data_IF_860968615886
#
_entry.id   IF_860968615886
#
_cell.length_a   1.000
_cell.length_b   1.000
_cell.length_c   1.000
_cell.angle_alpha   90.00
_cell.angle_beta   90.00
_cell.angle_gamma   90.00
#
_symmetry.space_group_name_H-M   'P 1'
#
loop_
_entity.id
_entity.type
_entity.pdbx_description
1 polymer ?
#
# COMPACT_ATOMS: atom_id res chain seq x y z
N UNK A 1 25.22 -15.22 6.70
CA UNK A 1 24.17 -14.02 6.08
C UNK A 1 24.51 -14.23 4.95
N UNK A 2 24.50 -15.16 3.06
CA UNK A 2 24.63 -14.52 2.40
C UNK A 2 24.58 -13.29 1.61
N UNK A 3 25.80 -12.60 0.37
CA UNK A 3 24.87 -11.97 -0.40
C UNK A 3 23.78 -11.58 -1.24
N UNK A 4 23.26 -13.37 -1.43
CA UNK A 4 22.32 -13.57 -2.28
C UNK A 4 21.22 -13.59 -1.43
N UNK A 5 21.11 -13.64 0.08
CA UNK A 5 20.04 -13.76 0.66
C UNK A 5 19.57 -12.09 1.15
N UNK A 6 20.50 -11.07 1.00
CA UNK A 6 20.36 -9.48 1.15
C UNK A 6 19.45 -9.08 0.25
N UNK A 7 19.73 -9.80 -1.11
CA UNK A 7 19.22 -9.64 -2.11
C UNK A 7 17.61 -9.75 -2.45
N UNK A 8 17.15 -10.18 -1.68
CA UNK A 8 15.91 -11.06 -2.19
C UNK A 8 15.17 -10.99 -0.55
N UNK A 9 15.59 -10.55 0.18
CA UNK A 9 14.93 -9.88 1.67
C UNK A 9 14.19 -8.74 1.12
N UNK A 10 13.96 -7.65 0.32
CA UNK A 10 13.08 -6.81 -0.09
C UNK A 10 12.29 -7.39 -0.79
N UNK A 11 12.32 -8.83 -1.37
CA UNK A 11 11.52 -8.87 -2.50
C UNK A 11 10.16 -10.25 -1.39
N UNK A 12 10.45 -10.29 -0.07
CA UNK A 12 9.83 -10.90 0.75
C UNK A 12 8.43 -9.89 1.62
N UNK A 13 8.51 -9.07 1.20
CA UNK A 13 7.49 -7.79 1.80
C UNK A 13 6.63 -7.74 0.66
N UNK A 14 7.39 -7.77 -1.07
CA UNK A 14 6.30 -7.41 -2.08
C UNK A 14 5.65 -8.83 -2.27
N UNK A 15 6.17 -10.29 -1.93
CA UNK A 15 5.74 -11.26 -1.78
C UNK A 15 4.19 -11.55 -0.86
N UNK A 16 4.32 -11.04 0.85
CA UNK A 16 3.67 -11.38 1.70
C UNK A 16 2.34 -10.32 1.15
N UNK A 17 2.77 -9.22 0.46
CA UNK A 17 1.65 -8.58 -0.46
C UNK A 17 0.89 -9.19 -1.15
N UNK A 18 1.52 -10.05 -2.26
CA UNK A 18 0.52 -10.36 -3.08
C UNK A 18 1.10 -10.23 -4.48
N UNK A 19 2.15 -8.70 -4.50
CA UNK A 19 2.65 -7.88 -5.78
C UNK A 19 3.83 -8.64 -6.70
N UNK A 20 4.44 -9.85 -5.67
CA UNK A 20 5.61 -10.39 -6.88
C UNK A 20 4.77 -11.30 -8.18
N UNK A 21 5.17 -10.42 -8.74
CA UNK A 21 4.66 -11.56 -10.25
C UNK A 21 5.90 -11.80 -11.06
N UNK A 22 5.38 -12.56 -12.36
CA UNK A 22 6.11 -13.41 -13.33
C UNK A 22 7.42 -13.91 -12.95
N UNK A 23 8.90 -13.12 -13.67
CA UNK A 23 9.95 -13.74 -13.41
C UNK A 23 10.53 -13.21 -11.79
N UNK A 24 10.05 -12.56 -11.44
CA UNK A 24 10.98 -12.68 -9.56
C UNK A 24 10.07 -12.91 -8.64
N UNK A 25 8.73 -13.67 -8.60
CA UNK A 25 8.18 -14.59 -8.10
C UNK A 25 9.32 -15.96 -8.22
N UNK A 26 9.06 -16.16 -9.80
CA UNK A 26 9.57 -17.81 -9.73
C UNK A 26 11.64 -17.44 -9.01
N UNK A 27 12.14 -16.58 -9.05
CA UNK A 27 13.47 -16.39 -8.64
C UNK A 27 13.42 -16.22 -7.18
N UNK A 28 12.67 -15.84 -6.72
CA UNK A 28 12.40 -15.81 -5.04
C UNK A 28 11.83 -17.23 -4.52
N UNK A 29 10.70 -17.81 -5.48
CA UNK A 29 10.51 -19.20 -4.93
C UNK A 29 11.78 -20.26 -4.90
N UNK A 30 12.44 -20.33 -6.04
CA UNK A 30 13.78 -21.06 -6.25
C UNK A 30 14.82 -20.82 -5.37
N UNK A 31 15.43 -19.38 -4.59
CA UNK A 31 15.73 -18.90 -3.74
C UNK A 31 15.19 -19.87 -2.24
N UNK A 32 13.89 -19.71 -2.14
CA UNK A 32 13.66 -20.28 -1.06
C UNK A 32 13.49 -21.77 -0.49
N UNK A 33 13.66 -22.21 -2.01
CA UNK A 33 13.71 -23.88 -2.13
C UNK A 33 15.09 -24.29 -2.00
N UNK A 34 15.95 -23.73 -2.21
CA UNK A 34 17.29 -23.63 -1.57
C UNK A 34 18.25 -23.20 -0.07
N UNK A 35 17.31 -22.03 0.61
CA UNK A 35 18.10 -21.58 1.41
C UNK A 35 16.73 -21.77 2.56
N UNK A 36 17.17 -22.43 3.63
CA UNK A 36 16.40 -22.56 5.06
C UNK A 36 15.89 -21.07 6.25
N UNK A 37 17.00 -20.62 6.00
CA UNK A 37 17.54 -19.00 6.46
C UNK A 37 15.98 -18.47 6.37
N UNK A 38 16.11 -18.15 4.93
CA UNK A 38 15.04 -17.54 4.06
C UNK A 38 13.70 -17.58 3.92
N UNK A 39 13.65 -19.35 4.05
CA UNK A 39 12.13 -19.81 4.22
C UNK A 39 11.58 -19.55 5.75
N UNK A 40 12.71 -19.49 7.15
CA UNK A 40 12.54 -19.37 7.98
C UNK A 40 11.59 -17.85 8.46
N UNK A 41 12.58 -16.82 7.68
CA UNK A 41 12.43 -15.59 8.19
C UNK A 41 10.72 -15.40 7.66
N UNK A 42 10.59 -16.04 5.97
CA UNK A 42 9.36 -15.40 5.61
C UNK A 42 8.55 -15.95 6.28
N UNK A 43 8.49 -17.05 6.42
CA UNK A 43 7.23 -17.72 7.39
C UNK A 43 7.21 -16.89 8.65
N UNK A 44 8.11 -16.30 9.44
CA UNK A 44 7.85 -15.56 10.93
C UNK A 44 7.24 -14.06 10.12
N UNK A 45 7.66 -13.52 8.95
CA UNK A 45 6.67 -12.91 8.38
C UNK A 45 5.52 -12.67 8.25
N UNK A 46 5.23 -13.51 7.54
CA UNK A 46 3.99 -14.32 7.18
C UNK A 46 2.89 -14.67 8.26
N UNK A 47 3.53 -15.14 9.36
CA UNK A 47 2.78 -15.17 10.64
C UNK A 47 2.35 -13.92 10.99
N UNK A 48 3.25 -13.10 11.19
CA UNK A 48 3.08 -11.71 11.73
C UNK A 48 2.60 -10.97 11.17
N UNK A 49 1.72 -11.10 10.17
CA UNK A 49 0.56 -10.61 9.00
C UNK A 49 -0.16 -10.91 9.22
N UNK A 50 -0.75 -12.22 9.32
CA UNK A 50 -1.52 -12.84 9.65
C UNK A 50 -1.72 -12.79 11.09
N UNK A 51 -1.16 -12.55 12.21
CA UNK A 51 -1.58 -12.10 13.37
C UNK A 51 -2.34 -10.39 13.05
N UNK A 52 -1.58 -9.51 12.25
CA UNK A 52 -1.85 -8.16 12.51
C UNK A 52 -3.33 -8.38 11.63
N UNK A 53 -3.73 -9.08 10.40
CA UNK A 53 -4.71 -9.31 9.75
C UNK A 53 -6.13 -9.59 10.92
N UNK A 54 -5.45 -10.31 12.23
CA UNK A 54 -6.68 -10.65 12.78
C UNK A 54 -6.93 -8.83 13.96
N UNK A 55 -6.71 -7.82 13.42
CA UNK A 55 -7.10 -6.88 14.45
C UNK A 55 -8.41 -6.46 14.06
N UNK A 56 -9.14 -6.26 15.32
CA UNK A 56 -10.44 -5.47 14.80
C UNK A 56 -10.54 -4.36 13.17
N UNK A 57 -10.97 -4.48 12.86
CA UNK A 57 -11.16 -3.71 11.65
C UNK A 57 -11.88 -2.51 12.21
N UNK A 58 -11.23 -1.13 11.94
CA UNK A 58 -12.13 -0.23 12.10
C UNK A 58 -12.59 0.57 11.36
N UNK A 59 -14.05 0.67 11.49
CA UNK A 59 -14.84 1.27 10.25
C UNK A 59 -14.04 2.47 10.01
N UNK A 60 -14.42 3.23 8.08
CA UNK A 60 -13.64 4.53 8.08
C UNK A 60 -14.64 5.02 8.61
N UNK A 61 -14.33 6.82 9.31
CA UNK A 61 -15.45 7.78 9.05
C UNK A 61 -15.83 8.08 7.76
N UNK A 62 -17.36 8.06 8.04
CA UNK A 62 -18.15 8.47 6.46
C UNK A 62 -17.34 9.72 5.70
N UNK A 63 -17.10 10.46 6.60
CA UNK A 63 -16.58 12.29 5.88
C UNK A 63 -15.57 12.10 5.61
N UNK A 64 -14.50 11.03 5.88
CA UNK A 64 -13.14 10.58 5.07
C UNK A 64 -13.54 10.09 4.06
N UNK A 65 -14.04 8.79 4.17
CA UNK A 65 -14.72 8.19 2.75
C UNK A 65 -15.16 9.03 1.63
N UNK A 66 -15.92 9.77 2.01
CA UNK A 66 -16.34 10.95 1.13
C UNK A 66 -15.84 12.22 0.66
N UNK A 67 -14.96 12.76 1.20
CA UNK A 67 -13.45 13.29 0.80
C UNK A 67 -12.49 12.48 -0.48
N UNK A 68 -12.70 11.11 0.37
CA UNK A 68 -11.48 10.72 -0.67
C UNK A 68 -12.27 9.98 -1.75
N UNK A 69 -13.62 10.30 -2.14
CA UNK A 69 -14.94 9.32 -2.90
C UNK A 69 -14.68 10.86 -3.72
N UNK A 70 -14.95 11.94 -3.19
CA UNK A 70 -14.82 13.28 -3.93
C UNK A 70 -13.81 13.71 -4.75
N UNK A 71 -12.63 13.27 -4.25
CA UNK A 71 -11.30 13.69 -4.59
C UNK A 71 -11.33 12.96 -5.77
N UNK A 72 -11.20 11.31 -5.55
CA UNK A 72 -11.44 10.47 -6.99
C UNK A 72 -12.11 10.99 -7.74
N UNK A 73 -13.67 11.14 -7.64
CA UNK A 73 -14.63 12.11 -8.87
C UNK A 73 -14.48 12.75 -9.71
N UNK A 74 -13.61 14.20 -8.47
CA UNK A 74 -12.73 14.96 -9.39
C UNK A 74 -11.51 15.22 -10.15
N UNK A 75 -10.36 13.95 -10.13
CA UNK A 75 -9.48 13.98 -10.61
C UNK A 75 -9.50 12.69 -11.98
N UNK A 76 -10.91 11.66 -11.99
CA UNK A 76 -11.09 11.21 -13.06
C UNK A 76 -11.76 11.67 -14.01
N UNK A 77 -11.21 11.85 -15.21
CA UNK A 77 -11.79 12.04 -16.48
C UNK A 77 -13.27 11.52 -16.98
N UNK A 78 -14.22 11.42 -16.64
CA UNK A 78 -15.70 11.12 -16.95
C UNK A 78 -15.21 10.29 -18.13
N UNK A 79 -15.04 9.39 -18.10
CA UNK A 79 -14.78 8.41 -20.22
C UNK A 79 -16.26 8.70 -20.18
N UNK A 80 -17.16 9.14 -20.78
CA UNK A 80 -18.38 8.72 -21.16
C UNK A 80 -17.90 8.97 -22.86
N UNK A 81 -18.21 7.18 -22.91
CA UNK A 81 -18.34 6.73 -24.40
C UNK A 81 -17.89 5.38 -23.59
N UNK A 82 -19.00 4.02 -23.51
CA UNK A 82 -18.81 3.43 -23.62
C UNK A 82 -20.10 2.91 -24.70
N UNK A 83 -19.43 3.26 -26.00
CA UNK A 83 -19.96 2.47 -27.43
C UNK A 83 -20.77 0.93 -27.35
N UNK A 84 -22.14 1.70 -27.75
CA UNK A 84 -22.84 0.31 -28.65
C UNK A 84 -21.65 -0.74 -29.59
N UNK A 85 -21.36 -1.68 -28.81
CA UNK A 85 -21.18 -2.59 -29.19
C UNK A 85 -22.04 -3.42 -30.31
N UNK A 86 -22.44 -2.96 -31.50
CA UNK A 86 -23.33 -3.69 -32.80
C UNK A 86 -22.83 -5.46 -32.64
N UNK A 87 -23.29 -6.25 -32.01
CA UNK A 87 -22.91 -7.69 -32.23
C UNK A 87 -22.59 -8.22 -33.71
N UNK A 88 -22.02 -8.57 -34.23
CA UNK A 88 -21.80 -8.83 -35.51
C UNK A 88 -22.20 -10.04 -35.32
N UNK A 89 -23.47 -10.13 -36.14
CA UNK A 89 -24.40 -11.11 -36.97
C UNK A 89 -23.66 -12.93 -37.18
N UNK A 90 -22.86 -13.22 -37.40
CA UNK A 90 -21.88 -14.62 -37.44
C UNK A 90 -22.26 -15.79 -36.04
N UNK A 91 -22.69 -15.07 -35.37
CA UNK A 91 -22.91 -16.05 -34.14
C UNK A 91 -24.19 -16.77 -33.63
N UNK A 92 -23.95 -17.75 -34.50
CA UNK A 92 -24.74 -18.96 -34.69
C UNK A 92 -25.27 -19.08 -33.46
N UNK A 93 -27.34 -18.89 -33.10
CA UNK A 93 -27.76 -19.14 -32.02
C UNK A 93 -27.95 -20.49 -31.30
N UNK A 94 -27.13 -21.68 -31.73
CA UNK A 94 -27.37 -23.19 -31.37
C UNK A 94 -25.96 -23.23 -30.24
N UNK A 95 -25.39 -22.16 -30.08
CA UNK A 95 -24.14 -22.76 -28.68
C UNK A 95 -24.36 -21.97 -27.03
N UNK A 96 -25.95 -21.12 -27.33
CA UNK A 96 -26.02 -20.31 -26.35
C UNK A 96 -27.07 -21.06 -25.19
N UNK A 97 -27.57 -22.15 -25.21
CA UNK A 97 -28.12 -23.07 -24.42
C UNK A 97 -27.43 -23.52 -23.30
N UNK A 98 -26.18 -23.32 -23.34
CA UNK A 98 -25.57 -24.30 -22.39
C UNK A 98 -24.59 -22.88 -21.08
N UNK A 99 -24.67 -21.69 -22.16
CA UNK A 99 -23.47 -20.88 -20.99
C UNK A 99 -24.42 -20.12 -20.10
N UNK A 100 -26.03 -20.12 -19.95
CA UNK A 100 -26.69 -19.02 -19.83
C UNK A 100 -26.92 -18.75 -18.30
N UNK A 101 -27.46 -20.64 -17.96
CA UNK A 101 -27.59 -21.07 -16.24
C UNK A 101 -26.41 -20.36 -15.79
N UNK A 102 -24.84 -20.39 -16.13
CA UNK A 102 -24.25 -20.11 -14.98
C UNK A 102 -23.85 -18.91 -14.70
N UNK A 103 -23.85 -17.86 -15.53
CA UNK A 103 -24.14 -16.65 -15.58
C UNK A 103 -24.81 -16.05 -15.10
N UNK A 104 -26.36 -16.59 -15.01
CA UNK A 104 -26.99 -15.72 -14.29
C UNK A 104 -27.66 -15.70 -12.57
N UNK A 105 -26.74 -17.10 -12.53
CA UNK A 105 -26.82 -17.52 -10.69
C UNK A 105 -25.59 -16.65 -10.32
N UNK A 106 -24.22 -16.48 -10.71
CA UNK A 106 -23.16 -15.42 -10.40
C UNK A 106 -23.63 -14.05 -10.30
N UNK A 107 -24.20 -13.48 -11.37
CA UNK A 107 -25.27 -12.03 -11.15
C UNK A 107 -26.25 -12.07 -10.14
N UNK A 108 -26.70 -13.03 -9.75
CA UNK A 108 -27.56 -13.05 -9.05
C UNK A 108 -27.41 -12.95 -7.38
N UNK A 109 -25.98 -13.80 -7.22
CA UNK A 109 -25.33 -13.31 -5.91
C UNK A 109 -24.75 -12.63 -5.36
N UNK A 110 -24.83 -11.83 -6.77
CA UNK A 110 -23.84 -10.40 -6.92
C UNK A 110 -24.86 -9.15 -6.58
N UNK A 111 -26.48 -8.63 -6.75
CA UNK A 111 -27.03 -8.29 -6.46
C UNK A 111 -28.28 -8.39 -4.97
N UNK A 112 -27.36 -9.14 -4.45
CA UNK A 112 -28.62 -8.98 -2.96
C UNK A 112 -27.98 -8.22 -2.47
N UNK A 113 -28.60 -6.83 -1.83
CA UNK A 113 -28.72 -5.98 -1.31
C UNK A 113 -28.75 -6.30 -0.15
N UNK A 114 -27.27 -6.39 0.71
CA UNK A 114 -27.49 -6.49 2.13
C UNK A 114 -27.28 -4.93 2.96
N UNK A 115 -28.93 -4.98 3.14
CA UNK A 115 -29.23 -3.30 4.34
C UNK A 115 -29.01 -3.91 5.79
N UNK A 116 -27.99 -2.87 5.56
CA UNK A 116 -27.30 -2.35 7.16
C UNK A 116 -27.69 -1.18 7.38
N UNK A 117 -28.56 -1.13 8.73
CA UNK A 117 -28.66 -0.41 9.24
C UNK A 117 -27.55 0.58 9.31
N UNK A 118 -27.63 2.03 8.51
CA UNK A 118 -26.26 3.20 9.31
C UNK A 118 -26.57 3.19 10.38
N UNK A 119 -25.30 3.86 11.44
CA UNK A 119 -25.56 4.03 12.89
C UNK A 119 -25.85 5.75 12.56
N UNK A 120 -26.08 6.51 13.75
CA UNK A 120 -26.66 7.98 13.36
C UNK A 120 -25.38 8.52 14.40
N UNK A 121 -24.70 9.45 13.40
CA UNK A 121 -23.27 9.82 14.25
C UNK A 121 -23.94 11.60 14.63
N UNK A 122 -23.58 11.72 15.80
CA UNK A 122 -23.92 13.06 16.65
C UNK A 122 -23.20 14.31 15.99
N UNK A 123 -23.73 15.37 15.54
CA UNK A 123 -22.80 15.93 14.90
C UNK A 123 -22.36 17.60 15.71
N UNK A 124 -22.47 17.03 16.99
CA UNK A 124 -22.22 18.61 17.93
C UNK A 124 -21.30 18.38 18.23
N UNK A 125 -19.92 18.61 17.49
CA UNK A 125 -18.82 18.51 18.00
C UNK A 125 -18.21 19.90 18.98
N UNK A 126 -17.78 19.86 20.11
CA UNK A 126 -17.67 21.49 20.56
C UNK A 126 -15.92 22.18 20.04
N UNK A 127 -15.69 23.01 19.84
CA UNK A 127 -14.68 24.00 19.40
C UNK A 127 -13.30 23.61 20.30
N UNK A 128 -13.80 22.68 21.52
CA UNK A 128 -12.59 22.83 21.93
C UNK A 128 -11.61 20.83 21.55
N UNK A 129 -13.14 19.95 21.46
CA UNK A 129 -12.65 19.03 20.93
C UNK A 129 -11.62 19.12 19.48
N UNK A 130 -12.23 20.24 18.85
CA UNK A 130 -11.42 20.12 17.41
C UNK A 130 -10.50 20.93 18.00
N UNK A 131 -9.43 21.35 18.38
CA UNK A 131 -8.54 22.17 19.19
C UNK A 131 -7.59 21.14 19.98
N UNK A 132 -8.15 20.24 20.61
CA UNK A 132 -7.35 19.11 21.06
C UNK A 132 -6.75 18.16 19.97
N UNK A 133 -7.83 17.87 19.38
CA UNK A 133 -7.01 16.91 17.94
C UNK A 133 -6.07 17.39 16.81
N UNK A 134 -6.50 18.72 16.84
CA UNK A 134 -5.34 19.49 16.13
C UNK A 134 -3.83 19.43 16.88
N UNK A 135 -3.59 19.53 18.50
CA UNK A 135 -2.31 19.72 19.03
C UNK A 135 -2.48 18.55 19.31
N UNK A 136 -3.05 17.13 19.47
CA UNK A 136 -2.51 15.62 19.15
C UNK A 136 -2.14 15.21 18.09
N UNK A 137 -2.39 16.10 16.93
CA UNK A 137 -2.15 16.25 15.70
C UNK A 137 -0.57 16.87 15.33
N UNK A 138 -0.42 17.55 16.16
CA UNK A 138 0.67 18.37 16.07
C UNK A 138 2.20 17.65 16.68
N UNK A 139 1.63 17.15 17.83
CA UNK A 139 2.47 16.53 18.68
C UNK A 139 2.97 14.96 18.11
N UNK A 140 1.85 14.06 17.30
CA UNK A 140 2.25 13.04 16.78
C UNK A 140 3.44 13.37 15.34
N UNK A 141 3.04 14.47 14.37
CA UNK A 141 4.17 15.34 13.65
C UNK A 141 5.34 15.30 14.13
N UNK A 142 5.48 16.10 15.17
CA UNK A 142 6.41 16.86 15.37
C UNK A 142 7.39 15.49 15.80
N UNK A 143 7.09 14.32 16.77
CA UNK A 143 7.18 12.84 17.26
C UNK A 143 8.17 12.17 15.87
N UNK A 144 7.09 12.16 14.69
CA UNK A 144 7.58 11.47 13.55
C UNK A 144 9.03 12.04 12.59
N UNK A 145 8.81 13.48 12.78
CA UNK A 145 9.90 14.18 12.25
C UNK A 145 11.03 14.26 12.61
N UNK A 146 11.16 13.93 14.11
CA UNK A 146 12.48 13.61 15.13
C UNK A 146 13.04 11.89 14.63
N UNK A 147 12.20 11.45 14.56
CA UNK A 147 12.35 9.89 14.56
C UNK A 147 13.17 10.07 13.10
N UNK A 148 13.10 10.27 12.18
CA UNK A 148 13.23 10.30 10.63
C UNK A 148 14.70 10.56 10.88
N UNK A 149 14.84 11.92 11.46
CA UNK A 149 15.98 12.56 11.95
C UNK A 149 17.13 11.70 12.41
N UNK A 150 16.59 11.20 13.40
CA UNK A 150 17.74 10.32 13.81
C UNK A 150 18.17 8.58 13.22
N UNK A 151 17.00 8.15 12.36
CA UNK A 151 16.90 7.22 11.38
C UNK A 151 18.26 7.97 10.24
N UNK A 152 17.96 8.96 9.95
CA UNK A 152 18.92 9.84 8.93
C UNK A 152 20.56 9.79 9.23
N UNK A 153 20.84 10.44 10.47
CA UNK A 153 22.36 10.77 11.08
C UNK A 153 22.81 9.27 11.31
N UNK A 154 22.10 8.14 11.88
CA UNK A 154 22.27 6.58 11.91
C UNK A 154 22.44 6.07 10.45
N UNK A 155 21.82 6.04 10.10
CA UNK A 155 22.25 5.63 8.16
C UNK A 155 23.25 6.08 7.19
N UNK A 156 23.49 7.62 7.36
CA UNK A 156 24.26 8.54 7.18
C UNK A 156 26.12 7.66 7.62
N UNK A 157 25.99 7.35 9.34
CA UNK A 157 27.38 7.12 9.56
C UNK A 157 27.36 5.83 9.46
N UNK A 158 26.54 4.78 9.68
CA UNK A 158 26.79 3.22 9.11
C UNK A 158 26.73 3.40 7.78
N UNK A 159 26.37 3.93 6.81
CA UNK A 159 26.30 3.85 5.32
C UNK A 159 28.05 4.21 4.56
N UNK A 160 28.01 5.69 5.24
CA UNK A 160 29.30 6.81 4.58
C UNK A 160 30.57 6.28 5.72
N UNK A 161 30.69 5.79 6.70
CA UNK A 161 31.34 5.67 7.94
C UNK A 161 32.48 4.64 7.50
N UNK A 162 32.07 3.91 6.99
CA UNK A 162 33.36 2.51 6.39
C UNK A 162 33.55 2.61 5.19
N UNK A 163 32.96 3.20 3.99
CA UNK A 163 33.14 3.09 2.50
C UNK A 163 33.49 3.98 2.24
N UNK A 164 33.46 5.07 2.23
CA UNK A 164 33.49 6.67 1.94
C UNK A 164 35.15 6.90 1.99
N UNK A 165 36.02 7.06 0.57
CA UNK A 165 37.55 7.89 0.99
C UNK A 165 37.29 9.29 1.24
N UNK A 166 38.24 10.02 2.29
CA UNK A 166 38.21 11.03 2.82
C UNK A 166 37.98 12.18 1.93
N UNK A 167 38.29 11.94 0.62
CA UNK A 167 38.07 13.10 -0.25
C UNK A 167 36.75 13.64 -0.75
N UNK A 168 35.79 12.16 -0.81
CA UNK A 168 34.39 12.14 -1.08
C UNK A 168 33.97 12.77 -0.05
N UNK A 169 34.25 13.24 1.08
CA UNK A 169 33.27 13.60 2.03
C UNK A 169 33.15 15.48 2.40
N UNK A 170 34.27 15.79 1.47
CA UNK A 170 33.94 17.12 1.64
C UNK A 170 33.12 17.53 0.44
N UNK A 171 33.36 16.82 -0.92
CA UNK A 171 32.22 17.17 -1.81
C UNK A 171 30.77 16.86 -1.07
N UNK A 172 30.65 15.97 -0.06
CA UNK A 172 29.44 15.61 0.51
C UNK A 172 28.53 16.47 1.52
N UNK A 173 29.31 16.99 1.83
CA UNK A 173 29.24 18.09 3.43
C UNK A 173 28.97 19.63 2.07
N UNK A 174 29.35 19.85 1.46
CA UNK A 174 29.06 20.32 -0.01
C UNK A 174 27.57 20.57 -0.31
N UNK A 175 27.51 19.25 -0.63
CA UNK A 175 26.06 18.80 -1.01
C UNK A 175 24.71 19.11 -0.09
N UNK A 176 25.27 18.54 1.01
CA UNK A 176 23.89 19.01 1.78
C UNK A 176 23.58 19.84 1.84
N UNK A 177 24.17 21.02 2.06
CA UNK A 177 23.90 22.25 2.06
C UNK A 177 23.21 22.75 0.84
N UNK A 178 22.87 21.84 -0.30
CA UNK A 178 22.22 22.25 -1.47
C UNK A 178 20.61 21.42 -1.18
N UNK A 179 20.57 21.00 -0.16
CA UNK A 179 19.38 19.94 0.16
C UNK A 179 18.81 20.69 1.18
N UNK A 180 19.72 21.51 2.01
CA UNK A 180 18.66 22.19 2.74
C UNK A 180 18.78 23.54 2.10
N UNK A 181 17.34 24.27 1.78
CA UNK A 181 16.60 25.17 0.88
C UNK A 181 17.32 26.49 1.52
N UNK A 182 17.55 26.88 0.79
CA UNK A 182 18.33 28.31 1.29
C UNK A 182 17.40 29.36 1.88
N UNK A 183 17.97 29.37 3.20
CA UNK A 183 17.06 30.38 3.73
C UNK A 183 18.44 31.62 3.42
N UNK A 184 17.98 32.79 2.93
CA UNK A 184 18.19 34.30 2.86
C UNK A 184 16.92 34.90 2.60
#
# INVERSE_FOLDING_TARGET
MSDTCRIFRPLFERMADGELRGRERRKTRRHLASCQECRFILDREMELNRQLGRLPVVPCPEKVEEAIHQKIRMRMPVSKAVDQHHSPDWISWRTFSLGLAVSAAILMILFIPSGKERPQFNSDYSIEEIRDARDQAAWALAYFSQTMQEAKSNAVTQIFGHTIPSTLKSSLEKSINLFHGGEK
#
